data_IF_772530080479
#
_entry.id   IF_772530080479
#
_cell.length_a   1.000
_cell.length_b   1.000
_cell.length_c   1.000
_cell.angle_alpha   90.00
_cell.angle_beta   90.00
_cell.angle_gamma   90.00
#
_symmetry.space_group_name_H-M   'P 1'
#
loop_
_entity.id
_entity.type
_entity.pdbx_description
1 polymer ?
#
# COMPACT_ATOMS: atom_id res chain seq x y z
N UNK A 1 -3.32 -1.59 -1.73
CA UNK A 1 -4.42 -1.33 -2.32
C UNK A 1 -4.65 -2.79 -3.22
N UNK A 2 -5.66 -3.70 -2.77
CA UNK A 2 -6.41 -4.50 -3.56
C UNK A 2 -6.50 -5.08 -4.80
N UNK A 3 -6.87 -3.37 -5.51
CA UNK A 3 -7.34 -3.50 -7.09
C UNK A 3 -6.26 -4.40 -7.96
N UNK A 4 -6.78 -4.97 -8.88
CA UNK A 4 -6.23 -5.55 -9.61
C UNK A 4 -5.33 -4.77 -10.46
N UNK A 5 -5.60 -3.69 -11.18
CA UNK A 5 -4.92 -2.67 -11.98
C UNK A 5 -3.54 -1.49 -10.87
N UNK A 6 -3.89 -2.21 -9.59
CA UNK A 6 -3.07 -1.45 -8.84
C UNK A 6 -1.56 -1.59 -8.95
N UNK A 7 -0.43 -0.83 -8.91
CA UNK A 7 1.04 -0.61 -9.42
C UNK A 7 1.52 -2.28 -8.57
N UNK A 8 1.32 -2.30 -7.23
CA UNK A 8 1.48 -2.79 -6.12
C UNK A 8 1.16 -4.70 -6.81
N UNK A 9 0.01 -5.15 -7.82
CA UNK A 9 -0.36 -5.77 -8.06
C UNK A 9 0.47 -6.16 -9.75
N UNK A 10 1.20 -5.19 -10.43
CA UNK A 10 1.74 -5.37 -11.48
C UNK A 10 2.90 -5.74 -11.17
N UNK A 11 3.52 -6.77 -12.19
CA UNK A 11 4.97 -7.54 -12.33
C UNK A 11 5.38 -6.28 -13.13
N UNK A 12 6.24 -6.64 -12.36
CA UNK A 12 8.21 -5.49 -12.64
C UNK A 12 7.85 -5.55 -14.17
N UNK A 13 8.35 -4.96 -14.80
CA UNK A 13 8.38 -4.89 -16.48
C UNK A 13 10.25 -5.07 -17.04
N UNK A 14 10.65 -5.80 -15.54
CA UNK A 14 12.35 -5.63 -15.87
C UNK A 14 11.81 -7.69 -16.28
N UNK A 15 10.65 -8.45 -15.97
CA UNK A 15 10.51 -9.58 -16.04
C UNK A 15 9.12 -9.77 -17.60
N UNK A 16 9.96 -10.21 -18.68
CA UNK A 16 9.28 -10.27 -20.33
C UNK A 16 8.49 -11.80 -19.83
N UNK A 17 8.18 -12.15 -18.77
CA UNK A 17 7.54 -13.40 -18.89
C UNK A 17 6.32 -13.15 -18.61
N UNK A 18 4.79 -14.27 -19.26
CA UNK A 18 3.31 -13.29 -19.19
C UNK A 18 2.88 -14.21 -18.05
N UNK A 19 3.16 -14.28 -16.96
CA UNK A 19 3.20 -14.72 -15.77
C UNK A 19 2.00 -13.78 -14.96
N UNK A 20 0.73 -14.01 -14.74
CA UNK A 20 -0.20 -13.16 -13.54
C UNK A 20 0.72 -12.81 -12.90
N UNK A 21 0.57 -11.56 -12.14
CA UNK A 21 1.03 -10.64 -11.50
C UNK A 21 1.12 -11.29 -9.76
N UNK A 22 2.07 -11.73 -9.33
CA UNK A 22 2.31 -12.19 -8.23
C UNK A 22 0.82 -11.62 -7.31
N UNK A 23 0.05 -12.34 -6.96
CA UNK A 23 -0.93 -11.99 -5.57
C UNK A 23 -0.19 -12.11 -4.38
N UNK A 24 -1.18 -11.77 -3.51
CA UNK A 24 -0.61 -11.87 -2.39
C UNK A 24 -0.02 -14.10 -2.46
N UNK A 25 0.70 -14.52 -1.75
CA UNK A 25 0.82 -15.60 -1.35
C UNK A 25 -0.25 -16.39 -0.66
N UNK A 26 -1.20 -17.17 -1.23
CA UNK A 26 -2.21 -18.03 -0.78
C UNK A 26 -2.50 -18.00 0.63
N UNK A 27 -1.29 -18.60 1.42
CA UNK A 27 -1.45 -19.06 2.98
C UNK A 27 -1.26 -17.66 3.60
N UNK A 28 -1.15 -16.93 3.09
CA UNK A 28 -0.62 -15.14 3.98
C UNK A 28 -2.43 -14.76 4.18
N UNK A 29 -2.41 -14.12 5.42
CA UNK A 29 -3.13 -12.80 6.07
C UNK A 29 -3.97 -12.11 4.71
N UNK A 30 -2.98 -11.16 4.23
CA UNK A 30 -3.27 -10.40 2.76
C UNK A 30 -4.62 -11.08 2.07
N UNK A 31 -4.16 -12.13 1.46
CA UNK A 31 -4.70 -13.12 0.43
C UNK A 31 -6.08 -13.51 1.13
N UNK A 32 -6.25 -13.93 2.33
CA UNK A 32 -7.21 -14.28 3.09
C UNK A 32 -8.37 -13.14 3.35
N UNK A 33 -7.68 -11.83 3.38
CA UNK A 33 -8.26 -10.69 3.29
C UNK A 33 -8.81 -9.69 1.82
N UNK A 34 -7.91 -10.22 1.41
CA UNK A 34 -8.26 -10.21 -0.77
C UNK A 34 -9.73 -10.82 -0.67
N UNK A 35 -9.84 -11.90 -0.13
CA UNK A 35 -11.08 -13.31 -0.45
C UNK A 35 -12.37 -12.73 0.49
N UNK A 36 -12.33 -11.81 1.89
CA UNK A 36 -12.99 -11.33 2.07
C UNK A 36 -13.81 -10.04 2.11
N UNK A 37 -12.63 -9.02 0.35
CA UNK A 37 -13.45 -7.86 -0.20
C UNK A 37 -14.62 -8.03 -0.14
N UNK A 38 -15.24 -9.09 -0.97
CA UNK A 38 -16.88 -7.99 -1.27
C UNK A 38 -17.98 -8.20 0.27
N UNK A 39 -17.42 -8.60 0.80
CA UNK A 39 -18.01 -8.97 2.71
C UNK A 39 -17.92 -7.95 2.70
N UNK A 40 -16.47 -7.10 3.34
CA UNK A 40 -15.83 -6.05 3.78
C UNK A 40 -16.34 -4.49 2.96
N UNK A 41 -16.45 -4.94 1.67
CA UNK A 41 -17.18 -3.48 0.66
C UNK A 41 -17.85 -4.46 -0.18
N UNK A 42 -19.16 -3.75 -0.21
CA UNK A 42 -20.41 -4.53 -0.82
C UNK A 42 -20.09 -4.29 -2.51
N UNK A 43 -19.42 -3.30 -2.77
CA UNK A 43 -18.85 -2.70 -4.20
C UNK A 43 -18.11 -2.13 -4.28
N UNK A 44 -17.30 -2.13 -5.24
CA UNK A 44 -15.69 -2.35 -5.88
C UNK A 44 -15.83 -0.88 -5.47
N UNK A 45 -16.65 0.16 -5.95
CA UNK A 45 -16.55 1.79 -5.52
C UNK A 45 -15.90 1.72 -4.20
N UNK A 46 -16.87 1.06 -2.97
CA UNK A 46 -16.05 1.53 -1.59
C UNK A 46 -15.07 1.61 -1.49
N UNK A 47 -13.95 0.96 -2.05
CA UNK A 47 -12.61 1.19 -1.94
C UNK A 47 -11.90 2.48 -2.60
N UNK A 48 -12.76 3.09 -2.89
CA UNK A 48 -12.04 4.15 -3.43
C UNK A 48 -12.63 5.65 -2.13
N UNK A 49 -13.04 4.66 -1.30
CA UNK A 49 -13.47 6.26 -0.10
C UNK A 49 -12.15 6.00 0.54
N UNK A 50 -11.96 7.37 1.09
CA UNK A 50 -10.31 7.82 1.71
C UNK A 50 -10.42 7.19 3.19
N UNK A 51 -11.78 7.30 3.96
CA UNK A 51 -11.62 6.57 5.19
C UNK A 51 -11.54 4.54 5.10
N UNK A 52 -11.96 4.16 3.76
CA UNK A 52 -11.57 2.76 3.69
C UNK A 52 -9.73 2.33 3.29
N UNK A 53 -9.61 3.54 2.47
CA UNK A 53 -8.23 3.76 1.91
C UNK A 53 -7.38 4.72 2.20
N UNK A 54 -6.73 5.20 3.02
CA UNK A 54 -6.13 6.49 4.19
C UNK A 54 -5.07 6.61 2.91
N UNK A 55 -4.91 6.18 1.84
CA UNK A 55 -3.80 6.54 1.16
C UNK A 55 -4.69 7.66 -0.40
N UNK A 56 -5.68 7.46 -0.03
CA UNK A 56 -6.40 8.47 -0.73
C UNK A 56 -6.50 9.79 -0.55
N UNK A 57 -6.27 10.24 1.11
CA UNK A 57 -6.25 11.34 1.19
C UNK A 57 -4.69 12.28 0.68
N UNK A 58 -3.67 11.59 0.34
CA UNK A 58 -2.76 11.90 -0.34
C UNK A 58 -2.33 11.51 -1.47
N UNK A 59 -2.74 10.79 -2.39
CA UNK A 59 -3.17 11.04 -3.79
C UNK A 59 -4.29 10.28 -4.48
N UNK A 60 -4.48 10.96 -5.46
CA UNK A 60 -5.34 10.26 -6.84
C UNK A 60 -4.33 9.25 -7.32
N UNK A 61 -5.29 7.63 -6.92
CA UNK A 61 -4.71 6.82 -7.49
C UNK A 61 -4.38 6.39 -9.00
N UNK A 62 -4.86 7.01 -9.95
CA UNK A 62 -4.91 6.99 -11.18
C UNK A 62 -5.40 5.81 -11.65
N UNK A 63 -6.37 5.31 -11.09
CA UNK A 63 -7.27 3.62 -11.38
C UNK A 63 -8.50 4.26 -11.69
N UNK A 64 -9.27 3.71 -12.66
CA UNK A 64 -10.70 3.37 -12.84
C UNK A 64 -11.42 2.54 -11.67
N UNK A 65 -12.54 2.76 -11.25
CA UNK A 65 -13.61 1.93 -10.07
C UNK A 65 -13.77 0.50 -11.42
N UNK A 66 -13.29 0.20 -10.68
CA UNK A 66 -13.60 -1.45 -11.77
C UNK A 66 -14.92 -2.18 -11.24
N UNK A 67 -15.58 -3.05 -11.98
CA UNK A 67 -16.80 -3.37 -11.79
C UNK A 67 -16.89 -4.74 -10.95
N UNK A 68 -15.71 -4.91 -10.51
CA UNK A 68 -15.37 -6.62 -9.80
C UNK A 68 -14.24 -5.92 -9.28
N UNK A 69 -13.93 -6.87 -7.87
CA UNK A 69 -13.11 -6.53 -7.10
C UNK A 69 -11.76 -7.50 -7.75
N UNK A 70 -12.17 -8.17 -8.47
CA UNK A 70 -10.88 -9.79 -8.70
C UNK A 70 -10.86 -9.77 -10.38
N UNK A 71 -11.63 -8.89 -11.34
CA UNK A 71 -11.22 -8.76 -12.71
C UNK A 71 -10.66 -6.97 -13.15
N UNK A 72 -9.22 -7.24 -13.89
CA UNK A 72 -8.97 -6.30 -14.16
C UNK A 72 -10.03 -5.27 -15.00
N UNK A 73 -9.59 -3.75 -15.29
CA UNK A 73 -10.51 -3.23 -16.24
C UNK A 73 -10.28 -3.55 -18.09
N UNK A 74 -9.30 -4.04 -18.00
CA UNK A 74 -8.94 -4.86 -19.12
C UNK A 74 -9.67 -6.34 -19.84
N UNK A 75 -9.91 -6.89 -18.65
CA UNK A 75 -10.73 -8.45 -19.18
C UNK A 75 -12.02 -8.11 -19.04
N UNK A 76 -12.05 -7.41 -18.45
CA UNK A 76 -14.21 -6.68 -18.01
C UNK A 76 -14.39 -6.00 -19.43
N UNK A 77 -13.65 -5.83 -20.37
CA UNK A 77 -13.79 -5.12 -21.15
C UNK A 77 -13.74 -5.77 -22.64
N UNK A 78 -12.97 -6.58 -22.75
CA UNK A 78 -12.60 -8.08 -23.22
C UNK A 78 -14.05 -8.92 -23.20
N UNK A 79 -14.92 -9.11 -22.26
CA UNK A 79 -15.68 -9.63 -21.71
C UNK A 79 -17.28 -9.04 -22.21
N UNK A 80 -16.75 -7.56 -22.17
CA UNK A 80 -18.39 -6.67 -22.39
C UNK A 80 -17.98 -7.25 -24.03
N UNK A 81 -17.06 -6.75 -24.55
CA UNK A 81 -17.09 -7.07 -26.33
C UNK A 81 -17.40 -8.48 -26.56
N UNK A 82 -17.45 -9.55 -26.01
CA UNK A 82 -17.76 -11.22 -26.50
C UNK A 82 -19.68 -10.79 -26.06
N UNK A 83 -19.61 -10.58 -25.06
CA UNK A 83 -21.55 -10.77 -24.73
C UNK A 83 -21.75 -9.67 -25.21
N UNK A 84 -21.75 -8.27 -25.96
CA UNK A 84 -22.54 -7.31 -26.42
C UNK A 84 -22.85 -7.46 -28.09
N UNK A 85 -23.87 -7.98 -28.59
CA UNK A 85 -24.37 -7.83 -29.68
C UNK A 85 -23.87 -6.23 -30.60
N UNK A 86 -23.88 -5.48 -29.83
CA UNK A 86 -23.56 -3.84 -30.52
C UNK A 86 -21.59 -3.61 -30.39
N UNK A 87 -21.62 -3.82 -31.79
CA UNK A 87 -19.76 -3.15 -32.05
C UNK A 87 -19.91 -1.67 -32.33
N UNK A 88 -19.75 -1.08 -30.51
CA UNK A 88 -18.92 -0.22 -30.89
C UNK A 88 -17.92 0.03 -30.83
N UNK A 89 -17.20 1.48 -31.60
CA UNK A 89 -16.01 1.30 -31.39
C UNK A 89 -15.14 1.02 -30.00
N UNK A 90 -14.26 0.76 -29.85
CA UNK A 90 -13.07 0.26 -28.36
C UNK A 90 -12.38 1.51 -28.60
N UNK A 91 -13.34 2.82 -27.91
CA UNK A 91 -12.14 4.28 -27.45
C UNK A 91 -11.97 3.39 -25.96
N UNK A 92 -10.11 3.93 -26.11
CA UNK A 92 -9.66 3.56 -24.83
C UNK A 92 -10.08 3.97 -23.55
N UNK A 93 -10.65 3.60 -22.35
CA UNK A 93 -10.79 3.89 -21.71
C UNK A 93 -10.00 4.97 -20.93
N UNK A 94 -10.70 6.11 -20.87
CA UNK A 94 -8.98 7.44 -20.37
C UNK A 94 -9.01 7.29 -18.89
N UNK A 95 -8.04 6.70 -18.91
CA UNK A 95 -7.46 6.36 -17.50
C UNK A 95 -7.11 7.52 -16.20
N UNK A 96 -8.04 8.08 -15.20
CA UNK A 96 -7.56 9.25 -14.43
C UNK A 96 -5.97 8.92 -14.12
N UNK A 97 -5.60 10.31 -13.93
CA UNK A 97 -4.28 10.45 -14.09
C UNK A 97 -3.94 10.28 -12.41
N UNK A 98 -2.55 9.63 -11.96
CA UNK A 98 -1.90 10.11 -10.91
C UNK A 98 -1.75 11.03 -10.26
N UNK A 99 -2.31 11.51 -9.16
CA UNK A 99 -1.24 12.84 -9.08
C UNK A 99 -1.47 12.82 -6.86
N UNK A 100 -0.24 13.64 -6.99
CA UNK A 100 -0.14 13.73 -5.38
C UNK A 100 -1.38 14.84 -4.77
N UNK A 101 -1.92 15.04 -4.08
CA UNK A 101 -3.40 15.72 -3.54
C UNK A 101 -2.43 16.32 -2.39
N UNK A 102 -3.03 18.03 -2.23
CA UNK A 102 -2.48 18.59 -0.72
C UNK A 102 -3.40 18.48 0.67
N UNK A 103 -2.36 17.67 1.13
CA UNK A 103 -3.14 16.99 2.42
C UNK A 103 -1.98 17.89 3.43
N UNK A 104 -2.52 18.32 4.92
CA UNK A 104 -3.75 18.76 4.66
C UNK A 104 -4.25 19.88 3.67
N UNK A 105 -5.39 20.12 3.54
CA UNK A 105 -5.76 21.01 2.34
C UNK A 105 -5.12 22.52 3.17
N UNK A 106 -4.24 23.52 2.27
CA UNK A 106 -3.55 24.54 3.08
C UNK A 106 -4.60 25.45 3.85
N UNK A 107 -5.57 25.66 3.33
CA UNK A 107 -6.25 26.14 4.09
C UNK A 107 -6.88 25.93 5.62
N UNK A 108 -6.71 24.69 5.58
CA UNK A 108 -6.88 23.70 7.08
C UNK A 108 -5.68 24.65 8.20
N UNK A 109 -6.38 24.36 9.31
CA UNK A 109 -5.42 24.26 10.58
C UNK A 109 -5.02 22.83 10.93
N UNK A 110 -5.11 21.43 10.17
CA UNK A 110 -5.06 20.71 10.59
C UNK A 110 -3.22 20.20 10.45
N UNK A 111 -3.30 19.31 10.73
CA UNK A 111 -1.77 18.53 10.96
C UNK A 111 -1.60 17.53 10.37
N UNK A 112 -0.67 16.41 10.04
CA UNK A 112 -0.76 15.31 9.60
C UNK A 112 -0.34 15.12 11.48
N UNK A 113 -1.28 14.29 11.93
CA UNK A 113 -0.52 13.40 13.13
C UNK A 113 0.42 12.50 13.17
N UNK A 114 1.15 12.77 14.40
CA UNK A 114 2.17 11.18 14.52
C UNK A 114 1.53 10.01 14.16
N UNK A 115 2.32 9.12 13.68
CA UNK A 115 1.87 7.89 13.43
C UNK A 115 2.93 6.73 13.42
N UNK A 116 2.62 6.00 13.99
CA UNK A 116 3.14 4.76 13.87
C UNK A 116 2.45 3.62 12.94
N UNK A 117 2.97 3.18 11.84
CA UNK A 117 2.42 2.09 11.12
C UNK A 117 2.97 0.81 11.62
N UNK A 118 2.39 -0.03 11.94
CA UNK A 118 3.04 -1.42 12.30
C UNK A 118 2.38 -2.74 11.35
N UNK A 119 3.37 -3.37 10.82
CA UNK A 119 3.13 -4.33 9.97
C UNK A 119 3.62 -5.86 9.99
N UNK A 120 2.68 -6.89 9.62
CA UNK A 120 3.33 -8.22 9.62
C UNK A 120 4.59 -8.80 8.61
N UNK A 121 5.36 -9.25 8.92
CA UNK A 121 6.50 -9.60 8.15
C UNK A 121 5.43 -11.08 7.96
N UNK A 122 5.99 -11.64 6.39
CA UNK A 122 5.74 -12.59 5.62
C UNK A 122 6.09 -14.07 6.71
N UNK A 123 5.72 -14.91 6.91
CA UNK A 123 6.01 -16.30 7.45
C UNK A 123 7.43 -16.84 6.57
N UNK A 124 8.42 -17.07 7.74
CA UNK A 124 9.36 -17.65 6.50
C UNK A 124 8.60 -18.97 6.20
N UNK A 125 8.91 -19.33 5.06
CA UNK A 125 9.16 -20.72 4.91
C UNK A 125 9.38 -22.38 5.13
N UNK A 126 9.08 -22.88 5.62
CA UNK A 126 8.81 -24.34 6.20
C UNK A 126 10.13 -24.54 5.61
N UNK A 127 10.90 -24.44 6.08
CA UNK A 127 12.53 -25.47 5.47
C UNK A 127 12.24 -27.05 5.64
N UNK A 128 12.08 -27.71 4.22
CA UNK A 128 11.98 -28.98 4.21
C UNK A 128 12.96 -29.44 4.06
N UNK A 129 13.87 -30.51 4.68
CA UNK A 129 15.22 -30.75 5.29
C UNK A 129 15.48 -31.45 4.18
N UNK A 130 15.53 -31.24 2.19
CA UNK A 130 16.22 -32.55 2.15
C UNK A 130 16.04 -31.36 0.47
N UNK A 131 17.81 -31.49 0.09
CA UNK A 131 18.27 -31.01 -1.29
C UNK A 131 19.45 -29.89 -0.64
N UNK A 132 20.07 -30.52 0.40
CA UNK A 132 21.78 -29.69 -0.35
C UNK A 132 21.99 -28.95 -1.03
N UNK A 133 21.24 -28.11 -1.43
CA UNK A 133 22.09 -27.13 -2.85
C UNK A 133 23.43 -26.45 -2.01
N UNK A 134 24.62 -27.07 -2.04
CA UNK A 134 25.86 -26.32 -2.09
C UNK A 134 25.83 -24.71 -2.51
N UNK A 135 26.11 -23.99 -1.79
CA UNK A 135 26.52 -22.72 -2.37
C UNK A 135 25.34 -21.94 -2.78
N UNK A 136 24.74 -20.93 -2.22
CA UNK A 136 23.96 -19.45 -2.67
C UNK A 136 24.65 -18.62 -1.64
N UNK A 137 25.37 -17.45 -1.62
CA UNK A 137 25.54 -16.56 -0.90
C UNK A 137 24.02 -16.06 -0.15
N UNK A 138 24.14 -15.12 1.08
CA UNK A 138 23.04 -14.57 1.57
C UNK A 138 22.52 -13.48 0.78
N UNK A 139 22.53 -13.85 -0.52
CA UNK A 139 21.79 -12.31 -1.19
C UNK A 139 20.77 -12.15 -0.49
N UNK A 140 20.81 -10.67 -0.34
CA UNK A 140 19.36 -10.04 -0.10
C UNK A 140 17.95 -10.80 -0.66
N UNK A 141 17.37 -11.17 0.45
CA UNK A 141 16.43 -11.58 -0.13
C UNK A 141 15.36 -10.63 -0.92
N UNK A 142 15.37 -11.02 -2.41
CA UNK A 142 14.71 -10.20 -3.21
C UNK A 142 13.33 -9.45 -3.07
N UNK A 143 13.63 -7.78 -2.75
CA UNK A 143 12.49 -7.23 -2.45
C UNK A 143 11.68 -7.50 -3.18
N UNK A 144 10.61 -8.09 -2.81
CA UNK A 144 9.29 -9.09 -3.38
C UNK A 144 8.65 -7.50 -3.96
N UNK A 145 8.57 -7.01 -4.74
CA UNK A 145 7.77 -5.92 -4.80
C UNK A 145 6.42 -6.34 -5.68
N UNK A 146 6.22 -7.30 -4.49
CA UNK A 146 4.95 -7.81 -4.83
C UNK A 146 3.71 -7.16 -3.41
N UNK A 147 2.34 -7.59 -3.42
CA UNK A 147 1.28 -6.77 -2.56
C UNK A 147 1.85 -8.01 -1.05
N UNK A 148 2.28 -6.79 0.27
CA UNK A 148 2.43 -7.58 0.99
C UNK A 148 2.06 -6.01 2.02
N UNK A 149 2.03 -6.64 3.75
CA UNK A 149 1.59 -5.05 4.68
C UNK A 149 2.88 -4.32 4.51
N UNK A 150 4.19 -4.77 4.13
CA UNK A 150 5.14 -3.62 4.11
C UNK A 150 4.69 -2.72 3.44
N UNK A 151 5.23 -3.56 2.25
CA UNK A 151 4.92 -2.78 0.94
C UNK A 151 3.61 -1.07 1.20
N UNK A 152 2.70 -1.64 1.29
CA UNK A 152 1.15 -0.63 1.53
C UNK A 152 1.59 0.25 2.92
N UNK A 153 2.43 -0.29 3.95
CA UNK A 153 2.47 0.49 5.19
C UNK A 153 3.61 1.46 4.59
N UNK A 154 4.65 0.70 3.65
CA UNK A 154 5.99 1.57 3.66
C UNK A 154 5.16 3.06 2.72
N UNK A 155 4.33 2.83 2.09
CA UNK A 155 3.63 3.09 0.62
C UNK A 155 3.18 4.32 1.28
N UNK A 156 2.15 4.03 2.01
CA UNK A 156 1.22 4.81 3.01
C UNK A 156 2.14 6.20 3.84
N UNK A 157 2.78 5.86 4.53
CA UNK A 157 4.43 6.39 4.90
C UNK A 157 4.69 7.72 4.18
N UNK A 158 5.29 6.86 3.40
CA UNK A 158 6.09 7.80 1.88
C UNK A 158 5.07 9.21 1.51
N UNK A 159 3.64 8.55 1.36
CA UNK A 159 2.82 9.86 1.14
C UNK A 159 2.51 10.55 2.50
N UNK A 160 2.22 10.17 3.83
CA UNK A 160 2.27 11.31 4.68
C UNK A 160 3.77 11.80 4.86
N UNK A 161 4.72 11.17 5.09
CA UNK A 161 5.86 12.17 5.00
C UNK A 161 6.40 13.19 4.17
N UNK A 162 6.00 12.81 2.42
CA UNK A 162 5.98 13.76 1.27
C UNK A 162 5.14 15.07 1.71
N UNK A 163 3.62 14.79 2.22
CA UNK A 163 2.77 15.85 2.51
C UNK A 163 3.18 16.69 3.55
N UNK A 164 4.18 16.04 4.70
CA UNK A 164 4.64 16.83 5.38
C UNK A 164 5.93 17.66 4.90
N UNK A 165 6.90 17.22 4.29
CA UNK A 165 7.48 17.89 3.80
C UNK A 165 7.41 19.08 2.61
N UNK A 166 6.46 18.96 1.78
CA UNK A 166 6.31 19.53 0.94
C UNK A 166 4.81 20.23 1.14
N UNK A 167 3.80 19.85 1.70
CA UNK A 167 3.29 20.78 1.93
C UNK A 167 3.00 21.41 3.19
N UNK A 168 3.03 21.01 4.73
CA UNK A 168 3.00 21.35 5.82
C UNK A 168 4.93 22.43 5.68
N UNK A 169 5.34 21.89 5.70
CA UNK A 169 7.03 22.44 6.13
C UNK A 169 7.58 23.31 5.46
N UNK A 170 7.04 23.35 3.88
CA UNK A 170 7.33 23.69 3.07
C UNK A 170 6.88 25.73 3.20
N UNK A 171 5.00 25.35 3.88
CA UNK A 171 4.41 26.51 3.54
C UNK A 171 4.91 26.74 4.85
N UNK A 172 5.56 26.21 5.84
CA UNK A 172 6.04 27.42 7.22
C UNK A 172 7.01 27.94 7.00
N UNK A 173 7.84 27.49 5.93
CA UNK A 173 9.62 27.50 5.71
C UNK A 173 9.40 28.95 4.99
N UNK A 174 8.63 29.99 4.13
CA UNK A 174 8.08 31.34 4.34
C UNK A 174 8.07 32.21 5.47
N UNK A 175 8.33 31.41 6.30
CA UNK A 175 7.91 32.39 7.99
C UNK A 175 8.61 32.19 9.02
N UNK A 176 9.20 30.51 9.15
CA UNK A 176 10.32 30.73 10.01
C UNK A 176 11.88 30.21 9.44
N UNK A 177 12.90 31.06 10.14
CA UNK A 177 14.10 30.62 9.42
C UNK A 177 15.17 29.53 10.08
N UNK A 178 14.46 29.43 11.42
CA UNK A 178 15.06 28.34 12.43
C UNK A 178 14.97 26.99 12.24
N UNK A 179 14.32 26.24 10.70
CA UNK A 179 13.93 25.32 10.61
C UNK A 179 14.98 24.38 10.14
N UNK A 180 16.00 23.93 11.27
CA UNK A 180 17.58 23.31 11.23
C UNK A 180 16.69 21.76 10.98
N UNK A 181 15.63 21.54 11.63
CA UNK A 181 15.26 19.88 11.91
C UNK A 181 14.27 19.35 10.96
N UNK A 182 14.36 19.91 9.70
CA UNK A 182 13.01 19.63 8.69
C UNK A 182 13.34 18.77 8.09
N UNK A 183 14.76 17.63 7.73
CA UNK A 183 15.33 16.73 6.92
C UNK A 183 14.56 15.67 8.09
N UNK A 184 14.36 15.43 9.13
CA UNK A 184 13.89 14.23 9.87
C UNK A 184 12.57 14.43 10.65
N UNK A 185 12.55 15.76 10.75
CA UNK A 185 10.66 15.77 11.20
C UNK A 185 9.72 15.03 10.19
N UNK A 186 9.47 14.61 9.19
CA UNK A 186 8.65 14.28 8.77
C UNK A 186 9.07 12.39 8.76
N UNK A 187 10.00 11.64 8.91
CA UNK A 187 10.22 10.52 9.36
C UNK A 187 10.18 10.36 10.92
N UNK A 188 10.43 11.19 11.71
CA UNK A 188 10.10 11.17 13.19
C UNK A 188 8.55 11.47 13.22
N UNK A 189 7.72 11.91 12.75
CA UNK A 189 6.73 11.92 12.72
C UNK A 189 5.69 10.92 12.35
N UNK A 190 6.16 10.30 11.36
CA UNK A 190 6.03 9.10 10.83
C UNK A 190 6.52 7.99 10.47
N UNK A 191 6.13 6.95 11.65
CA UNK A 191 7.42 6.01 11.95
C UNK A 191 6.72 4.47 11.49
N UNK A 192 7.52 3.59 10.82
CA UNK A 192 7.01 2.27 10.35
C UNK A 192 7.95 0.99 10.97
N UNK A 193 7.25 -0.18 11.49
CA UNK A 193 7.87 -0.78 12.36
C UNK A 193 7.09 -2.12 12.08
N UNK A 194 8.21 -3.65 11.56
CA UNK A 194 7.56 -4.96 11.63
C UNK A 194 7.99 -5.10 12.99
N UNK A 195 6.71 -6.00 12.99
CA UNK A 195 6.44 -6.58 14.71
C UNK A 195 6.45 -8.14 14.68
N UNK A 196 6.82 -8.37 13.30
CA UNK A 196 7.72 -9.59 13.48
C UNK A 196 6.44 -10.48 12.78
N UNK A 197 6.37 -11.87 12.67
CA UNK A 197 5.73 -12.79 11.48
C UNK A 197 3.95 -12.68 12.16
N UNK A 198 3.47 -12.50 11.61
CA UNK A 198 2.07 -12.38 11.98
C UNK A 198 1.23 -13.42 12.44
N UNK A 199 0.32 -13.22 14.13
CA UNK A 199 0.32 -14.30 14.48
C UNK A 199 -1.35 -15.24 14.10
N UNK A 200 -1.98 -15.92 14.63
CA UNK A 200 -3.21 -16.26 13.94
C UNK A 200 -4.18 -15.80 14.37
N UNK A 201 -4.17 -14.83 15.55
CA UNK A 201 -4.74 -13.62 16.63
C UNK A 201 -5.06 -12.09 15.98
N UNK A 202 -5.80 -11.68 15.95
CA UNK A 202 -6.12 -10.39 15.82
C UNK A 202 -5.40 -9.50 16.53
N UNK A 203 -4.82 -9.60 17.87
CA UNK A 203 -3.96 -9.10 19.00
C UNK A 203 -2.79 -8.99 18.41
N UNK A 204 -2.17 -8.19 18.61
CA UNK A 204 -1.11 -7.36 18.58
C UNK A 204 0.15 -8.83 18.98
N UNK A 205 0.91 -8.68 18.83
CA UNK A 205 2.03 -10.08 19.00
C UNK A 205 3.21 -8.95 20.10
N UNK A 206 3.93 -9.52 20.88
CA UNK A 206 4.57 -8.84 22.52
C UNK A 206 5.55 -7.62 21.73
N UNK A 207 6.00 -7.96 20.57
CA UNK A 207 7.12 -7.29 19.55
C UNK A 207 6.16 -6.21 19.35
N UNK A 208 4.80 -6.11 18.80
CA UNK A 208 4.13 -5.45 18.47
C UNK A 208 3.27 -4.24 19.77
N UNK A 209 3.09 -4.48 21.33
CA UNK A 209 2.76 -4.21 22.13
C UNK A 209 3.97 -3.25 23.02
N UNK A 210 4.98 -3.72 22.65
CA UNK A 210 6.33 -2.81 23.17
C UNK A 210 6.62 -2.14 22.12
N UNK A 211 6.44 -2.12 20.75
CA UNK A 211 6.66 -1.24 20.03
C UNK A 211 5.99 0.18 19.87
N UNK A 212 4.25 -0.09 20.22
CA UNK A 212 3.40 0.64 20.81
C UNK A 212 3.87 1.76 22.23
N UNK A 213 4.40 0.94 22.99
CA UNK A 213 4.47 1.89 24.77
C UNK A 213 6.05 2.42 24.63
N UNK A 214 7.06 1.28 24.06
CA UNK A 214 8.14 2.81 23.66
C UNK A 214 7.47 3.64 22.85
N UNK A 215 6.77 3.83 21.51
CA UNK A 215 6.17 5.03 21.27
C UNK A 215 5.03 5.95 22.12
N UNK A 216 4.44 5.41 22.86
CA UNK A 216 4.12 6.11 23.72
C UNK A 216 4.89 6.98 24.92
N UNK A 217 5.58 6.35 25.74
CA UNK A 217 6.74 6.40 26.50
C UNK A 217 7.39 8.22 26.02
N UNK A 218 7.85 7.83 24.62
CA UNK A 218 8.35 8.71 24.09
C UNK A 218 7.45 10.45 24.19
N UNK A 219 6.26 10.09 24.08
CA UNK A 219 5.38 11.30 23.65
C UNK A 219 4.54 12.02 25.17
N UNK A 220 4.77 10.97 26.18
CA UNK A 220 4.12 11.46 27.85
C UNK A 220 4.95 12.53 28.33
#
# INVERSE_FOLDING_TARGET
MFLPDHRINKASKRTKSATLPPGPDESSHLHKLQDHMPVLFDKPSNLFDPFASPSLFFHSPGLLVPQSFFMSVEHAALIDGMTSSKGSPDQPVKVPRKSHLVFPPRKSTLKIPETLLLFDSAKPPAINPSIESKGKRKGKQAQSGGHSFKTQAMELAELMRRSIDVVELKERSKWDEDIVDRADEAVRRVQVIDIGPGGDSIELTEAGNDAVASWMENKI
#
